data_IF_266760648182
#
_entry.id   IF_266760648182
#
_cell.length_a   1.000
_cell.length_b   1.000
_cell.length_c   1.000
_cell.angle_alpha   90.00
_cell.angle_beta   90.00
_cell.angle_gamma   90.00
#
_symmetry.space_group_name_H-M   'P 1'
#
loop_
_entity.id
_entity.type
_entity.pdbx_description
1 polymer ?
#
# COMPACT_ATOMS: atom_id res chain seq x y z
N UNK A 1 8.08 13.96 1.60
CA UNK A 1 8.38 14.41 0.04
C UNK A 1 8.55 12.99 0.07
N UNK A 2 9.05 11.81 -0.08
CA UNK A 2 9.32 10.36 -1.03
C UNK A 2 9.91 10.71 -2.66
N UNK A 3 11.07 10.92 -3.02
CA UNK A 3 11.38 10.82 -4.20
C UNK A 3 12.27 9.80 -4.33
N UNK A 4 11.91 8.96 -5.56
CA UNK A 4 12.85 7.46 -6.20
C UNK A 4 13.24 7.71 -7.84
N UNK A 5 14.43 7.35 -8.10
CA UNK A 5 14.89 7.84 -8.92
C UNK A 5 13.96 7.02 -10.22
N UNK A 6 14.08 7.08 -11.42
CA UNK A 6 13.57 6.55 -12.69
C UNK A 6 13.92 5.41 -13.52
N UNK A 7 15.64 5.37 -13.19
CA UNK A 7 16.72 3.54 -13.07
C UNK A 7 17.23 4.01 -11.62
N UNK A 8 17.39 2.76 -11.71
CA UNK A 8 18.29 2.33 -10.36
C UNK A 8 18.92 1.36 -11.00
N UNK A 9 20.46 0.99 -10.61
CA UNK A 9 20.88 -0.66 -10.79
C UNK A 9 20.68 -1.04 -9.67
N UNK A 10 20.30 -2.92 -10.30
CA UNK A 10 20.46 -3.53 -8.74
C UNK A 10 20.56 -5.14 -9.54
N UNK A 11 20.38 -6.21 -8.60
CA UNK A 11 20.53 -7.42 -9.02
C UNK A 11 19.11 -7.88 -10.10
N UNK A 12 19.44 -8.30 -10.98
CA UNK A 12 18.63 -9.22 -12.06
C UNK A 12 18.40 -10.72 -11.53
N UNK A 13 17.53 -10.92 -11.19
CA UNK A 13 17.14 -12.47 -11.19
C UNK A 13 16.46 -13.59 -12.15
N UNK A 14 16.35 -13.04 -13.01
CA UNK A 14 16.39 -13.10 -14.81
C UNK A 14 17.33 -13.74 -15.00
N UNK A 15 17.25 -14.00 -16.24
CA UNK A 15 18.40 -14.50 -17.38
C UNK A 15 19.88 -13.69 -16.95
N UNK A 16 20.21 -12.89 -16.76
CA UNK A 16 21.36 -11.76 -16.41
C UNK A 16 22.12 -12.28 -15.18
N UNK A 17 21.23 -12.61 -14.55
CA UNK A 17 22.06 -13.22 -13.04
C UNK A 17 22.77 -12.17 -12.28
N UNK A 18 23.07 -10.89 -13.00
CA UNK A 18 24.36 -9.28 -12.57
C UNK A 18 23.71 -8.04 -12.14
N UNK A 19 23.89 -7.60 -11.66
CA UNK A 19 23.41 -6.16 -11.27
C UNK A 19 23.56 -5.22 -13.10
N UNK A 20 22.08 -5.26 -13.08
CA UNK A 20 21.72 -4.38 -14.41
C UNK A 20 20.83 -3.23 -14.22
N UNK A 21 20.70 -2.33 -15.41
CA UNK A 21 19.91 -0.49 -15.00
C UNK A 21 18.57 -1.32 -15.36
N UNK A 22 17.50 -0.90 -14.15
CA UNK A 22 16.52 -1.02 -13.83
C UNK A 22 15.20 0.09 -14.17
N UNK A 23 14.48 -0.04 -15.19
CA UNK A 23 13.55 1.03 -14.82
C UNK A 23 12.38 0.98 -14.16
N UNK A 24 12.02 2.29 -13.71
CA UNK A 24 11.14 2.09 -12.19
C UNK A 24 10.19 2.64 -12.44
N UNK A 25 8.73 1.93 -12.46
CA UNK A 25 7.87 2.26 -12.61
C UNK A 25 6.68 1.60 -11.48
N UNK A 26 5.66 2.91 -10.95
CA UNK A 26 4.63 2.64 -9.96
C UNK A 26 3.67 1.38 -10.29
N UNK A 27 3.35 0.39 -9.65
CA UNK A 27 2.82 -1.06 -9.43
C UNK A 27 0.83 0.05 -9.78
N UNK A 28 0.69 -0.21 -10.50
CA UNK A 28 -0.97 -0.23 -10.49
C UNK A 28 -1.78 -1.54 -10.26
N UNK A 29 -2.55 -1.48 -9.56
CA UNK A 29 -3.49 -2.76 -9.94
C UNK A 29 -4.69 -2.84 -10.55
N UNK A 30 -4.18 -4.00 -11.58
CA UNK A 30 -5.28 -3.80 -12.93
C UNK A 30 -6.70 -3.98 -12.44
N UNK A 31 -7.60 -3.73 -13.29
CA UNK A 31 -9.01 -4.85 -13.41
C UNK A 31 -9.09 -6.05 -12.74
N UNK A 32 -9.72 -6.31 -11.60
CA UNK A 32 -10.34 -7.64 -11.59
C UNK A 32 -10.86 -8.43 -12.22
N UNK A 33 -10.59 -9.94 -12.55
CA UNK A 33 -11.05 -10.73 -13.53
C UNK A 33 -13.31 -11.21 -13.16
N UNK A 34 -13.59 -11.61 -14.14
CA UNK A 34 -14.79 -11.83 -13.90
C UNK A 34 -14.45 -13.13 -13.88
N UNK A 35 -13.94 -13.79 -14.45
CA UNK A 35 -14.23 -15.15 -14.32
C UNK A 35 -13.18 -15.95 -13.47
N UNK A 36 -12.17 -15.36 -12.55
CA UNK A 36 -11.79 -15.72 -11.49
C UNK A 36 -12.84 -16.59 -10.47
N UNK A 37 -12.36 -17.73 -10.12
CA UNK A 37 -13.18 -18.98 -9.14
C UNK A 37 -14.18 -18.22 -8.07
N UNK A 38 -13.59 -17.32 -7.61
CA UNK A 38 -14.19 -16.67 -6.91
C UNK A 38 -15.32 -15.43 -6.41
N UNK A 39 -14.89 -15.19 -8.37
CA UNK A 39 -16.01 -13.73 -8.50
C UNK A 39 -17.12 -15.21 -9.19
N UNK A 40 -16.85 -15.94 -9.37
CA UNK A 40 -18.13 -16.76 -10.20
C UNK A 40 -19.25 -17.39 -9.11
N UNK A 41 -17.97 -18.13 -8.11
CA UNK A 41 -19.12 -18.24 -6.81
C UNK A 41 -19.92 -16.99 -6.05
N UNK A 42 -19.25 -15.70 -5.97
CA UNK A 42 -19.94 -15.13 -5.76
C UNK A 42 -21.43 -14.85 -6.34
N UNK A 43 -20.65 -14.36 -7.62
CA UNK A 43 -21.97 -14.07 -8.71
C UNK A 43 -23.06 -15.13 -8.47
N UNK A 44 -23.07 -16.34 -8.58
CA UNK A 44 -23.95 -17.84 -8.19
C UNK A 44 -24.50 -16.81 -6.99
N UNK A 45 -23.79 -17.25 -5.96
CA UNK A 45 -24.64 -16.54 -4.42
C UNK A 45 -25.50 -15.43 -4.40
N UNK A 46 -25.01 -14.76 -5.28
CA UNK A 46 -25.49 -13.16 -5.32
C UNK A 46 -26.90 -12.88 -5.97
N UNK A 47 -27.05 -14.20 -7.38
CA UNK A 47 -28.21 -14.44 -7.96
C UNK A 47 -29.64 -14.93 -7.24
N UNK A 48 -30.81 -14.29 -7.15
CA UNK A 48 -31.96 -14.57 -6.93
C UNK A 48 -32.39 -13.39 -5.64
N UNK A 49 -33.26 -14.55 -5.16
CA UNK A 49 -33.75 -13.23 -3.60
C UNK A 49 -33.12 -13.36 -2.66
N UNK A 50 -32.99 -11.97 -1.30
CA UNK A 50 -32.06 -12.40 -0.13
C UNK A 50 -31.11 -11.98 -0.35
N UNK A 51 -30.80 -10.51 -0.74
CA UNK A 51 -29.99 -9.80 -1.15
C UNK A 51 -28.66 -9.63 -1.18
N UNK A 52 -27.97 -8.80 -0.06
CA UNK A 52 -26.49 -8.81 0.21
C UNK A 52 -25.64 -10.00 1.12
N UNK A 53 -25.42 -11.28 0.12
CA UNK A 53 -25.11 -12.50 0.60
C UNK A 53 -23.66 -12.47 1.44
N UNK A 54 -22.83 -11.37 1.20
CA UNK A 54 -21.65 -11.82 1.98
C UNK A 54 -21.42 -10.17 2.53
N UNK A 55 -20.78 -9.97 3.62
CA UNK A 55 -20.04 -8.63 4.74
C UNK A 55 -19.59 -7.86 3.59
N UNK A 56 -20.05 -6.44 3.72
CA UNK A 56 -19.20 -5.28 3.18
C UNK A 56 -19.19 -4.92 4.71
N UNK A 57 -17.41 -4.38 4.17
CA UNK A 57 -17.16 -4.01 5.22
C UNK A 57 -16.74 -2.40 4.87
N UNK A 58 -17.51 -1.50 6.52
CA UNK A 58 -18.25 -0.40 5.94
C UNK A 58 -17.32 0.58 6.90
N UNK A 59 -16.65 0.19 7.50
CA UNK A 59 -15.68 1.44 8.68
C UNK A 59 -14.15 1.19 7.87
N UNK A 60 -14.38 2.29 7.29
CA UNK A 60 -13.09 3.12 6.65
C UNK A 60 -12.85 4.58 7.30
N UNK A 61 -12.64 4.20 8.24
CA UNK A 61 -11.88 5.45 9.28
C UNK A 61 -10.77 5.95 8.78
N UNK A 62 -10.96 7.31 7.96
CA UNK A 62 -9.84 8.17 7.74
C UNK A 62 -8.90 9.03 8.80
N UNK A 63 -7.74 8.39 9.37
CA UNK A 63 -7.82 9.26 10.48
C UNK A 63 -6.54 10.37 9.68
N UNK A 64 -7.33 11.85 9.85
CA UNK A 64 -6.42 13.06 9.48
C UNK A 64 -6.15 13.15 10.50
N UNK A 65 -5.00 12.90 10.59
CA UNK A 65 -3.44 13.49 11.28
C UNK A 65 -3.81 15.11 11.43
N UNK A 66 -3.95 16.24 11.74
CA UNK A 66 -4.09 17.26 12.32
C UNK A 66 -2.85 17.26 12.91
N UNK A 67 -2.60 18.19 12.35
CA UNK A 67 -0.77 18.92 12.75
C UNK A 67 -1.05 19.95 13.51
N UNK A 68 -1.40 19.13 14.98
CA UNK A 68 -1.29 20.23 15.98
C UNK A 68 -1.50 19.65 17.11
N UNK A 69 -0.55 19.24 18.10
CA UNK A 69 -0.73 19.30 19.58
C UNK A 69 -1.20 17.80 20.15
N UNK A 70 0.15 16.99 20.32
CA UNK A 70 0.62 16.05 21.31
C UNK A 70 -0.87 14.86 21.28
N UNK A 71 -0.73 13.69 20.78
CA UNK A 71 -1.71 12.69 21.42
C UNK A 71 -1.69 12.25 23.32
N UNK A 72 -2.60 12.95 23.89
CA UNK A 72 -3.16 12.21 25.45
C UNK A 72 -3.21 11.10 25.37
N UNK A 73 -2.10 10.07 25.72
CA UNK A 73 -2.58 8.70 26.22
C UNK A 73 -3.52 9.13 27.64
N UNK A 74 -4.33 8.94 27.36
CA UNK A 74 -5.71 9.01 28.29
C UNK A 74 -6.76 7.84 27.61
N UNK A 75 -6.19 6.62 27.86
CA UNK A 75 -7.16 5.20 28.02
C UNK A 75 -6.47 4.23 28.80
N UNK A 76 -5.98 4.20 30.54
CA UNK A 76 -5.28 3.02 30.61
C UNK A 76 -5.59 3.28 32.22
N UNK A 77 -7.43 2.91 32.92
CA UNK A 77 -7.30 2.72 34.19
C UNK A 77 -8.91 2.26 34.11
N UNK A 78 -8.96 1.13 34.03
CA UNK A 78 -10.35 0.31 34.97
C UNK A 78 -10.99 -1.00 33.83
N UNK A 79 -9.77 -1.95 34.78
CA UNK A 79 -10.57 -2.58 35.63
C UNK A 79 -11.34 -4.27 35.42
N UNK A 80 -10.81 -5.27 35.75
CA UNK A 80 -11.69 -6.08 36.08
C UNK A 80 -11.24 -7.51 34.18
N UNK A 81 -10.64 -8.66 34.95
CA UNK A 81 -10.61 -9.39 34.05
C UNK A 81 -12.08 -10.25 34.28
N UNK A 82 -12.60 -10.67 32.53
CA UNK A 82 -13.81 -12.18 32.92
C UNK A 82 -13.31 -12.09 31.45
N UNK A 83 -13.57 -13.53 31.39
CA UNK A 83 -13.70 -14.24 30.03
C UNK A 83 -14.56 -13.80 29.22
N UNK A 84 -14.26 -13.78 28.10
CA UNK A 84 -14.36 -13.73 27.00
C UNK A 84 -13.70 -12.41 25.54
N UNK A 85 -12.09 -12.88 25.11
CA UNK A 85 -11.37 -12.12 24.42
C UNK A 85 -11.92 -12.60 23.21
N UNK A 86 -13.16 -12.30 22.42
CA UNK A 86 -13.07 -12.27 21.17
C UNK A 86 -12.31 -11.02 20.81
N UNK A 87 -11.27 -11.52 20.41
CA UNK A 87 -10.57 -10.13 19.60
C UNK A 87 -10.83 -9.64 18.73
N UNK A 88 -12.08 -8.69 19.17
CA UNK A 88 -12.31 -7.51 17.88
C UNK A 88 -11.28 -7.35 16.94
N UNK A 89 -10.93 -7.75 15.94
CA UNK A 89 -10.40 -7.03 14.70
C UNK A 89 -10.31 -5.85 14.84
N UNK A 90 -9.49 -5.01 15.91
CA UNK A 90 -9.10 -3.58 15.45
C UNK A 90 -8.36 -3.60 14.21
N UNK A 91 -9.02 -3.80 12.80
CA UNK A 91 -8.28 -3.39 11.66
C UNK A 91 -8.05 -1.82 11.65
N UNK A 92 -6.45 -1.93 11.49
CA UNK A 92 -6.29 -0.58 12.06
C UNK A 92 -6.56 0.30 10.42
N UNK A 93 -7.50 1.56 10.62
CA UNK A 93 -7.80 2.01 9.41
C UNK A 93 -7.01 3.06 9.00
N UNK A 94 -5.95 2.24 8.17
CA UNK A 94 -4.75 3.04 7.05
C UNK A 94 -5.22 3.84 5.77
N UNK A 95 -4.59 5.08 6.48
CA UNK A 95 -4.94 6.26 5.24
C UNK A 95 -4.06 6.37 4.53
N UNK A 96 -3.00 5.26 4.33
CA UNK A 96 -1.62 5.48 3.27
C UNK A 96 -1.76 3.98 2.82
N UNK A 97 -1.49 4.11 1.58
CA UNK A 97 -1.10 2.31 1.23
C UNK A 97 0.48 2.34 1.12
N UNK A 98 0.84 0.87 1.05
CA UNK A 98 2.13 0.56 0.78
C UNK A 98 2.37 0.89 -0.72
N UNK A 99 3.35 1.29 -1.21
CA UNK A 99 3.90 1.69 -2.83
C UNK A 99 4.51 0.73 -2.81
N UNK A 100 4.04 0.21 -4.06
CA UNK A 100 4.77 -0.74 -4.83
C UNK A 100 5.80 -0.43 -6.19
N UNK A 101 6.74 -0.67 -6.31
CA UNK A 101 7.69 -0.24 -7.48
C UNK A 101 7.60 -1.64 -8.42
N UNK A 102 7.77 -1.27 -9.40
CA UNK A 102 7.56 -2.15 -10.56
C UNK A 102 9.28 -2.17 -11.17
N UNK A 103 9.94 -3.11 -10.69
CA UNK A 103 11.34 -2.77 -11.52
C UNK A 103 11.49 -3.58 -12.40
N UNK A 104 11.89 -3.00 -13.69
CA UNK A 104 11.94 -3.93 -14.97
C UNK A 104 13.18 -3.79 -15.86
N UNK A 105 13.94 -4.69 -15.88
CA UNK A 105 15.50 -5.16 -16.37
C UNK A 105 15.72 -4.53 -17.86
N UNK A 106 16.23 -3.86 -18.12
CA UNK A 106 16.72 -3.40 -19.72
C UNK A 106 17.20 -4.13 -20.60
N UNK A 107 17.96 -5.45 -19.97
CA UNK A 107 18.57 -6.37 -21.22
C UNK A 107 17.13 -7.50 -21.45
N UNK A 108 16.59 -8.52 -19.87
CA UNK A 108 16.12 -9.41 -19.87
C UNK A 108 14.53 -9.21 -19.83
N UNK A 109 14.02 -7.93 -19.77
CA UNK A 109 12.50 -7.65 -19.71
C UNK A 109 12.21 -8.04 -18.43
N UNK A 110 12.85 -8.31 -17.33
CA UNK A 110 12.35 -9.54 -16.40
C UNK A 110 12.14 -8.08 -15.06
N UNK A 111 10.75 -8.54 -14.89
CA UNK A 111 9.99 -7.87 -13.85
C UNK A 111 9.98 -8.25 -12.28
N UNK A 112 10.51 -7.57 -11.35
CA UNK A 112 10.15 -7.52 -9.89
C UNK A 112 9.94 -6.72 -9.04
N UNK A 113 8.79 -6.92 -8.18
CA UNK A 113 8.01 -6.23 -7.08
C UNK A 113 8.75 -5.45 -6.10
N UNK A 114 8.61 -4.69 -5.75
CA UNK A 114 9.60 -3.76 -4.45
C UNK A 114 8.37 -3.13 -3.54
N UNK A 115 8.07 -3.47 -2.62
CA UNK A 115 7.47 -2.73 -1.75
C UNK A 115 8.19 -1.69 -1.03
N UNK A 116 7.76 -0.44 -0.75
CA UNK A 116 8.39 0.66 0.15
C UNK A 116 7.58 0.80 1.19
N UNK A 117 8.45 0.82 2.40
CA UNK A 117 7.16 1.90 3.49
C UNK A 117 5.94 2.57 3.17
N UNK A 118 5.09 2.88 3.95
CA UNK A 118 3.64 3.73 3.84
C UNK A 118 4.43 5.47 3.78
N UNK A 119 3.41 6.09 2.50
CA UNK A 119 3.97 7.70 2.66
C UNK A 119 2.79 8.07 1.92
N UNK A 120 2.50 9.46 2.04
CA UNK A 120 1.25 10.18 1.90
C UNK A 120 1.58 11.10 0.93
N UNK A 121 2.89 11.32 0.22
CA UNK A 121 3.55 11.64 -1.08
C UNK A 121 4.47 11.42 -1.32
N UNK A 122 4.49 10.85 -2.81
CA UNK A 122 5.61 10.14 -3.52
C UNK A 122 5.95 10.50 -5.22
N UNK A 123 6.61 10.52 -5.20
CA UNK A 123 7.47 11.46 -6.73
C UNK A 123 7.86 10.09 -7.74
N UNK A 124 8.29 9.80 -8.73
CA UNK A 124 9.45 9.38 -9.16
C UNK A 124 9.76 9.93 -10.28
N UNK A 125 11.46 10.43 -10.01
CA UNK A 125 12.70 11.09 -10.63
C UNK A 125 11.93 12.70 -10.76
N UNK A 126 11.41 13.27 -9.54
CA UNK A 126 11.85 14.40 -9.13
C UNK A 126 13.21 14.95 -8.53
N UNK A 127 13.46 16.26 -8.57
CA UNK A 127 14.86 16.99 -8.41
C UNK A 127 14.96 16.50 -7.32
N UNK A 128 16.85 16.52 -7.38
CA UNK A 128 17.50 16.44 -6.26
C UNK A 128 17.85 17.63 -5.69
N UNK A 129 16.86 17.73 -4.39
CA UNK A 129 17.27 18.86 -3.69
C UNK A 129 18.51 19.58 -3.16
N UNK A 130 19.18 20.49 -4.08
CA UNK A 130 20.72 21.29 -3.81
C UNK A 130 20.74 21.35 -2.05
N UNK A 131 22.19 21.34 -1.69
CA UNK A 131 22.71 21.41 -0.83
C UNK A 131 22.90 22.68 -0.22
N UNK A 132 22.08 23.84 0.48
CA UNK A 132 22.78 24.93 1.26
C UNK A 132 21.51 25.84 0.04
N UNK A 133 20.75 25.70 -0.66
CA UNK A 133 20.10 26.96 -1.20
C UNK A 133 19.22 27.97 -0.31
N UNK A 134 19.61 29.13 -0.45
CA UNK A 134 18.63 29.85 0.44
C UNK A 134 16.87 29.46 -0.70
N UNK A 135 16.09 29.17 0.37
CA UNK A 135 14.35 28.88 0.05
C UNK A 135 14.01 30.55 -0.18
N UNK A 136 13.53 30.48 -1.69
CA UNK A 136 12.90 31.70 -1.50
C UNK A 136 11.83 31.84 -0.96
N UNK A 137 11.24 33.16 -0.32
CA UNK A 137 10.35 33.21 0.82
C UNK A 137 9.21 34.05 0.00
#
# INVERSE_FOLDING_TARGET
MVNVPKQRRTFCKGKCKKHTLHKVTQYKKGKDSLYAQGKRRYDRKQRGYGGQTKPIFRKKVKLGLTVSGEPKLLCCVAVCACANRSALDLVQAKTTKKIVLRMECTECKNRKQLPIKRCKHFEIGGDKKRKGQMIQF
#
